data_IF_213030880010
#
_entry.id   IF_213030880010
#
_cell.length_a   1.000
_cell.length_b   1.000
_cell.length_c   1.000
_cell.angle_alpha   90.00
_cell.angle_beta   90.00
_cell.angle_gamma   90.00
#
_symmetry.space_group_name_H-M   'P 1'
#
loop_
_entity.id
_entity.type
_entity.pdbx_description
1 polymer ?
#
# COMPACT_ATOMS: atom_id res chain seq x y z
N UNK A 1 2.70 49.91 47.76
CA UNK A 1 1.45 49.47 48.06
C UNK A 1 1.34 48.40 46.70
N UNK A 2 1.43 47.72 46.77
CA UNK A 2 0.91 46.72 45.41
C UNK A 2 0.14 46.25 45.47
N UNK A 3 -1.15 46.05 44.92
CA UNK A 3 -2.28 45.72 44.53
C UNK A 3 -1.82 44.11 43.93
N UNK A 4 -1.95 43.10 44.63
CA UNK A 4 -2.39 41.83 43.46
C UNK A 4 -3.64 41.87 43.22
N UNK A 5 -3.30 41.17 41.45
CA UNK A 5 -3.92 40.94 40.67
C UNK A 5 -5.11 40.09 40.84
N UNK A 6 -6.25 40.33 40.50
CA UNK A 6 -7.49 39.53 40.70
C UNK A 6 -7.09 38.08 39.99
N UNK A 7 -7.15 36.99 40.73
CA UNK A 7 -7.19 35.69 40.26
C UNK A 7 -8.73 35.13 39.52
N UNK A 8 -8.85 35.68 37.99
CA UNK A 8 -9.35 34.86 37.44
C UNK A 8 -10.04 33.59 37.48
N UNK A 9 -11.10 33.18 38.51
CA UNK A 9 -10.87 31.70 38.75
C UNK A 9 -12.14 31.54 37.94
N UNK A 10 -11.94 31.12 36.75
CA UNK A 10 -12.95 31.09 35.31
C UNK A 10 -13.47 29.29 35.76
N UNK A 11 -14.76 29.20 36.52
CA UNK A 11 -16.02 28.07 36.65
C UNK A 11 -16.48 28.00 35.51
N UNK A 12 -15.85 26.51 34.96
CA UNK A 12 -16.01 25.70 33.69
C UNK A 12 -17.41 25.22 34.18
N UNK A 13 -18.63 26.24 33.64
CA UNK A 13 -19.96 25.47 33.75
C UNK A 13 -20.10 24.82 32.30
N UNK A 14 -20.35 23.94 33.41
CA UNK A 14 -20.26 21.96 32.43
C UNK A 14 -21.16 21.54 31.46
N UNK A 15 -21.71 22.94 30.76
CA UNK A 15 -23.22 22.35 30.28
C UNK A 15 -23.38 23.45 28.94
N UNK A 16 -22.10 24.33 29.09
CA UNK A 16 -22.12 25.03 27.46
C UNK A 16 -21.50 24.67 26.49
N UNK A 17 -22.16 24.41 25.25
CA UNK A 17 -21.63 23.70 24.17
C UNK A 17 -19.95 24.21 23.54
N UNK A 18 -18.85 23.33 23.93
CA UNK A 18 -17.73 23.33 23.64
C UNK A 18 -17.60 23.99 22.07
N UNK A 19 -16.79 25.36 21.91
CA UNK A 19 -16.84 25.72 20.67
C UNK A 19 -15.92 24.54 19.96
N UNK A 20 -16.02 24.07 18.76
CA UNK A 20 -15.92 22.93 17.98
C UNK A 20 -14.48 24.04 17.55
N UNK A 21 -13.53 23.09 18.67
CA UNK A 21 -11.78 23.56 18.87
C UNK A 21 -11.76 23.07 17.05
N UNK A 22 -11.55 24.93 16.18
CA UNK A 22 -10.27 24.16 15.04
C UNK A 22 -9.57 23.21 14.92
N UNK A 23 -8.89 22.83 16.05
CA UNK A 23 -7.69 21.91 16.23
C UNK A 23 -8.26 20.52 15.58
N UNK A 24 -9.58 20.46 16.18
CA UNK A 24 -10.19 18.82 15.52
C UNK A 24 -10.38 18.75 14.36
N UNK A 25 -9.66 19.98 13.17
CA UNK A 25 -10.58 19.76 11.53
C UNK A 25 -8.60 19.40 10.98
N UNK A 26 -7.51 19.38 11.81
CA UNK A 26 -6.09 19.30 11.44
C UNK A 26 -5.63 17.46 11.45
N UNK A 27 -6.85 17.05 12.52
CA UNK A 27 -6.19 15.44 12.46
C UNK A 27 -4.74 14.96 12.92
N UNK A 28 -4.40 16.10 13.93
CA UNK A 28 -2.96 16.33 14.66
C UNK A 28 -3.46 15.62 16.04
N UNK A 29 -4.68 15.52 16.28
CA UNK A 29 -5.30 15.30 17.79
C UNK A 29 -5.03 13.45 18.01
N UNK A 30 -4.53 13.10 18.66
CA UNK A 30 -4.11 11.46 19.32
C UNK A 30 -5.76 11.25 19.71
N UNK A 31 -6.59 10.60 18.75
CA UNK A 31 -7.97 10.47 19.14
C UNK A 31 -7.80 8.90 20.08
N UNK A 32 -8.17 8.85 20.99
CA UNK A 32 -8.99 7.66 22.21
C UNK A 32 -9.67 6.96 21.59
N UNK A 33 -9.83 5.39 22.09
CA UNK A 33 -10.42 4.49 21.64
C UNK A 33 -11.60 4.72 21.23
N UNK A 34 -12.52 5.53 21.93
CA UNK A 34 -13.94 5.49 22.09
C UNK A 34 -14.08 6.87 20.87
N UNK A 35 -13.22 7.58 21.07
CA UNK A 35 -13.60 9.13 20.06
C UNK A 35 -13.23 8.08 18.22
N UNK A 36 -12.31 6.99 18.01
CA UNK A 36 -12.14 6.43 17.16
C UNK A 36 -12.78 5.64 16.70
N UNK A 37 -13.82 5.01 17.40
CA UNK A 37 -15.27 3.92 17.32
C UNK A 37 -16.16 4.65 16.59
N UNK A 38 -16.38 6.16 17.08
CA UNK A 38 -17.54 6.73 17.22
C UNK A 38 -17.46 7.13 15.37
N UNK A 39 -16.08 8.12 15.54
CA UNK A 39 -16.04 7.85 14.13
C UNK A 39 -16.07 6.93 13.46
N UNK A 40 -15.69 6.30 13.63
CA UNK A 40 -16.16 4.42 12.57
C UNK A 40 -17.19 4.64 12.27
N UNK A 41 -18.41 4.37 13.32
CA UNK A 41 -19.73 4.53 12.91
C UNK A 41 -21.05 5.59 12.89
N UNK A 42 -20.71 6.90 13.70
CA UNK A 42 -21.14 7.90 13.66
C UNK A 42 -20.96 8.53 12.05
N UNK A 43 -20.05 8.90 11.75
CA UNK A 43 -19.32 9.60 10.38
C UNK A 43 -19.69 8.78 9.42
N UNK A 44 -20.57 9.44 8.38
CA UNK A 44 -21.86 8.87 7.62
C UNK A 44 -20.40 8.62 6.39
N UNK A 45 -19.57 9.06 6.19
CA UNK A 45 -18.87 9.11 5.08
C UNK A 45 -17.55 8.13 5.32
N UNK A 46 -17.53 7.20 6.62
CA UNK A 46 -16.74 6.52 7.13
C UNK A 46 -17.65 5.29 6.97
N UNK A 47 -18.78 5.31 7.30
CA UNK A 47 -19.60 4.32 7.53
C UNK A 47 -20.31 3.76 6.45
N UNK A 48 -19.89 4.04 5.03
CA UNK A 48 -19.88 3.93 3.72
C UNK A 48 -18.88 2.57 3.50
N UNK A 49 -17.87 3.57 4.02
CA UNK A 49 -17.06 2.32 3.88
C UNK A 49 -16.79 0.95 4.45
N UNK A 50 -17.25 1.18 5.78
CA UNK A 50 -17.38 0.02 6.63
C UNK A 50 -18.51 -0.93 5.98
N UNK A 51 -19.43 -0.15 5.28
CA UNK A 51 -20.86 -1.38 4.71
C UNK A 51 -20.34 -2.05 3.51
N UNK A 52 -19.25 -1.10 3.01
CA UNK A 52 -18.36 -1.59 1.43
C UNK A 52 -17.64 -2.64 1.55
N UNK A 53 -17.04 -2.93 3.02
CA UNK A 53 -16.16 -3.64 3.29
C UNK A 53 -16.80 -5.05 3.86
N UNK A 54 -18.15 -5.04 4.52
CA UNK A 54 -18.63 -5.89 5.24
C UNK A 54 -19.71 -6.58 4.18
N UNK A 55 -19.87 -5.67 3.02
CA UNK A 55 -20.68 -6.36 1.62
C UNK A 55 -19.77 -7.00 0.69
N UNK A 56 -18.29 -6.78 0.92
CA UNK A 56 -17.61 -7.59 0.00
C UNK A 56 -17.08 -8.61 0.75
N UNK A 57 -16.78 -8.71 2.17
CA UNK A 57 -16.56 -10.06 2.77
C UNK A 57 -18.11 -10.75 2.64
N UNK A 58 -18.89 -10.14 2.69
CA UNK A 58 -20.54 -11.02 2.47
C UNK A 58 -20.19 -12.22 1.31
N UNK A 59 -20.01 -10.59 -0.24
CA UNK A 59 -19.74 -11.56 -1.90
C UNK A 59 -18.68 -12.84 -1.52
N UNK A 60 -17.67 -12.19 -0.80
CA UNK A 60 -16.34 -13.32 -1.16
C UNK A 60 -16.69 -14.74 0.02
N UNK A 61 -17.41 -14.59 1.00
CA UNK A 61 -18.65 -16.07 1.22
C UNK A 61 -19.17 -16.61 0.71
N UNK A 62 -19.73 -16.15 -0.12
CA UNK A 62 -21.22 -16.54 -0.90
C UNK A 62 -20.38 -17.55 -2.17
N UNK A 63 -19.04 -16.53 -2.73
CA UNK A 63 -18.68 -17.49 -3.51
C UNK A 63 -17.74 -18.62 -3.11
N UNK A 64 -16.95 -18.10 -2.28
CA UNK A 64 -16.46 -19.64 -1.61
C UNK A 64 -16.94 -20.79 -1.40
N UNK A 65 -18.48 -20.43 -0.86
CA UNK A 65 -19.41 -21.16 -0.32
C UNK A 65 -19.96 -21.85 -1.76
N UNK A 66 -20.40 -21.40 -2.54
CA UNK A 66 -20.58 -21.78 -3.98
C UNK A 66 -19.22 -22.99 -4.41
N UNK A 67 -18.17 -22.67 -4.00
CA UNK A 67 -17.34 -22.92 -4.44
C UNK A 67 -17.26 -24.64 -3.59
N UNK A 68 -17.46 -24.55 -2.49
CA UNK A 68 -17.56 -26.09 -1.85
C UNK A 68 -16.34 -25.64 -0.57
N UNK A 69 -16.34 -24.69 -0.47
CA UNK A 69 -15.09 -24.32 0.57
C UNK A 69 -15.72 -22.84 1.69
N UNK A 70 -16.28 -23.83 2.46
CA UNK A 70 -18.01 -23.47 3.79
C UNK A 70 -16.59 -22.79 4.55
N UNK A 71 -15.61 -23.82 5.41
CA UNK A 71 -14.58 -23.71 6.25
C UNK A 71 -13.93 -22.24 6.14
N UNK A 72 -12.95 -22.19 4.46
CA UNK A 72 -12.53 -21.39 4.03
C UNK A 72 -13.07 -19.75 3.90
N UNK A 73 -14.66 -19.72 3.34
CA UNK A 73 -15.35 -18.62 3.51
C UNK A 73 -15.53 -17.93 4.86
N UNK A 74 -15.61 -19.04 5.69
CA UNK A 74 -16.13 -18.59 7.08
C UNK A 74 -14.77 -18.08 7.98
N UNK A 75 -13.53 -18.48 8.23
CA UNK A 75 -12.54 -17.87 8.15
C UNK A 75 -12.02 -16.79 7.79
N UNK A 76 -12.28 -16.33 6.79
CA UNK A 76 -11.76 -15.07 5.42
C UNK A 76 -13.02 -14.01 6.50
N UNK A 77 -14.35 -14.29 6.01
CA UNK A 77 -15.30 -13.39 7.15
C UNK A 77 -14.87 -12.99 8.75
N UNK A 78 -14.41 -13.65 8.91
CA UNK A 78 -13.84 -13.84 11.01
C UNK A 78 -12.62 -12.81 10.95
N UNK A 79 -11.62 -13.43 10.37
CA UNK A 79 -10.50 -12.33 9.71
C UNK A 79 -10.80 -10.96 9.20
N UNK A 80 -11.45 -10.95 8.35
CA UNK A 80 -12.09 -9.43 7.95
C UNK A 80 -12.91 -9.20 8.44
N UNK A 81 -13.78 -9.22 9.28
CA UNK A 81 -14.27 -8.22 10.48
C UNK A 81 -13.72 -8.21 11.61
N UNK A 82 -12.93 -9.00 11.91
CA UNK A 82 -11.94 -8.64 13.11
C UNK A 82 -10.55 -7.66 12.58
N UNK A 83 -10.37 -7.74 11.32
CA UNK A 83 -9.04 -6.98 10.52
C UNK A 83 -10.34 -4.92 10.30
N UNK A 84 -11.51 -4.77 10.56
CA UNK A 84 -12.18 -3.99 10.22
C UNK A 84 -12.70 -2.93 11.50
N UNK A 85 -12.92 -4.40 12.24
CA UNK A 85 -13.63 -3.80 14.05
C UNK A 85 -12.23 -3.52 14.78
N UNK A 86 -11.20 -4.03 15.11
CA UNK A 86 -10.03 -4.29 15.63
C UNK A 86 -8.65 -3.17 14.83
N UNK A 87 -9.51 -3.13 13.94
CA UNK A 87 -8.16 -1.98 13.02
C UNK A 87 -6.84 -3.23 13.04
N UNK A 88 -6.63 -4.21 12.46
CA UNK A 88 -5.12 -4.66 12.67
C UNK A 88 -4.72 -4.65 11.01
N UNK A 89 -3.87 -4.07 11.32
CA UNK A 89 -3.30 -3.79 9.30
C UNK A 89 -2.64 -4.39 9.08
N UNK A 90 -2.80 -5.88 9.42
CA UNK A 90 -2.11 -7.25 8.88
C UNK A 90 -3.40 -8.14 8.43
N UNK A 91 -4.53 -7.55 8.63
CA UNK A 91 -5.83 -8.43 8.14
C UNK A 91 -5.97 -8.55 6.59
N UNK A 92 -5.67 -7.38 5.91
CA UNK A 92 -5.69 -7.68 4.31
C UNK A 92 -4.66 -8.82 3.85
N UNK A 93 -3.36 -9.30 4.13
CA UNK A 93 -2.61 -9.72 3.97
C UNK A 93 -2.80 -11.12 4.64
N UNK A 94 -3.86 -11.59 5.63
CA UNK A 94 -4.00 -12.69 6.35
C UNK A 94 -5.41 -13.27 5.18
N UNK A 95 -6.33 -12.56 5.08
CA UNK A 95 -7.21 -12.14 4.02
C UNK A 95 -7.34 -12.93 2.24
N UNK A 96 -5.58 -12.36 2.26
CA UNK A 96 -5.32 -12.81 0.64
C UNK A 96 -4.81 -14.17 0.55
N UNK A 97 -3.86 -14.24 1.96
CA UNK A 97 -3.32 -15.65 2.33
C UNK A 97 -3.96 -16.87 2.40
N UNK A 98 -4.61 -16.52 3.66
CA UNK A 98 -6.06 -17.71 3.69
C UNK A 98 -6.72 -17.97 2.17
N UNK A 99 -7.00 -16.64 1.27
CA UNK A 99 -8.01 -17.24 0.62
C UNK A 99 -7.52 -17.99 -0.41
N UNK A 100 -5.97 -16.98 -0.91
CA UNK A 100 -5.30 -18.07 -1.74
C UNK A 100 -5.11 -19.60 -0.66
N UNK A 101 -5.11 -19.52 0.33
CA UNK A 101 -4.63 -21.31 0.37
C UNK A 101 -5.73 -22.06 -0.19
N UNK A 102 -7.44 -21.35 0.57
CA UNK A 102 -8.66 -22.28 -0.03
C UNK A 102 -8.79 -22.05 -1.29
N UNK A 103 -8.48 -21.39 -2.12
CA UNK A 103 -8.22 -21.57 -3.51
C UNK A 103 -7.48 -22.97 -3.81
N UNK A 104 -6.77 -23.13 -3.27
CA UNK A 104 -5.66 -24.20 -3.83
C UNK A 104 -6.55 -25.58 -3.15
N UNK A 105 -6.87 -25.13 -1.97
CA UNK A 105 -6.88 -26.55 -1.36
C UNK A 105 -8.72 -26.00 -0.73
N UNK A 106 -9.19 -26.63 -1.63
CA UNK A 106 -11.04 -25.88 -1.37
C UNK A 106 -11.51 -26.55 0.50
N UNK A 107 -10.93 -27.97 0.69
CA UNK A 107 -11.15 -28.72 1.84
C UNK A 107 -10.40 -28.58 3.00
N UNK A 108 -9.50 -27.67 2.34
CA UNK A 108 -8.27 -27.10 3.48
C UNK A 108 -6.94 -28.18 4.13
N UNK A 109 -7.43 -29.43 3.09
CA UNK A 109 -6.48 -30.35 3.64
C UNK A 109 -5.68 -30.95 2.41
N UNK A 110 -4.17 -30.90 2.27
CA UNK A 110 -3.28 -30.91 1.51
C UNK A 110 -3.43 -32.54 1.37
N UNK A 111 -3.53 -33.10 0.03
CA UNK A 111 -3.65 -34.20 -0.36
C UNK A 111 -4.86 -35.11 -0.64
N UNK A 112 -5.86 -34.68 -0.22
CA UNK A 112 -7.33 -35.63 -0.22
C UNK A 112 -7.91 -34.70 -1.64
N UNK A 113 -7.23 -34.00 -1.94
CA UNK A 113 -8.35 -33.20 -3.34
C UNK A 113 -7.60 -33.92 -4.30
N UNK A 114 -8.74 -34.67 -5.09
CA UNK A 114 -8.70 -34.49 -7.00
C UNK A 114 -7.65 -35.53 -6.98
N UNK A 115 -7.92 -37.09 -7.71
CA UNK A 115 -7.12 -37.69 -8.57
C UNK A 115 -6.52 -36.99 -9.80
N UNK A 116 -7.33 -35.61 -10.06
CA UNK A 116 -7.06 -34.96 -11.09
C UNK A 116 -6.31 -33.84 -10.49
N UNK A 117 -5.39 -33.43 -9.46
CA UNK A 117 -4.76 -32.18 -9.00
C UNK A 117 -4.15 -31.33 -9.62
N UNK A 118 -3.74 -31.42 -11.28
CA UNK A 118 -3.47 -30.95 -12.23
C UNK A 118 -4.10 -30.79 -13.34
N UNK A 119 -5.44 -31.52 -13.39
CA UNK A 119 -6.36 -30.77 -14.23
C UNK A 119 -7.17 -29.41 -13.57
N UNK A 120 -5.97 -28.56 -13.69
CA UNK A 120 -7.01 -27.03 -13.69
C UNK A 120 -7.73 -27.08 -14.69
N UNK A 121 -8.63 -27.04 -14.92
CA UNK A 121 -9.57 -26.86 -15.91
C UNK A 121 -9.46 -25.21 -16.28
N UNK A 122 -7.72 -25.07 -17.43
CA UNK A 122 -7.61 -24.14 -18.15
C UNK A 122 -8.88 -23.27 -18.77
N UNK A 123 -10.01 -23.15 -18.08
CA UNK A 123 -11.24 -22.34 -18.33
C UNK A 123 -11.19 -21.08 -18.13
N UNK A 124 -11.78 -20.52 -19.62
CA UNK A 124 -11.92 -19.26 -20.06
C UNK A 124 -12.84 -18.65 -19.09
N UNK A 125 -12.49 -17.25 -18.98
CA UNK A 125 -13.63 -16.47 -18.53
C UNK A 125 -14.36 -17.17 -17.45
N UNK A 126 -14.09 -16.88 -15.76
CA UNK A 126 -15.55 -17.40 -15.27
C UNK A 126 -16.36 -16.48 -14.39
N UNK A 127 -17.29 -16.23 -14.46
CA UNK A 127 -17.83 -14.94 -14.03
C UNK A 127 -17.75 -15.17 -12.49
N UNK A 128 -17.70 -15.97 -11.96
CA UNK A 128 -17.39 -16.61 -10.41
C UNK A 128 -16.02 -15.57 -9.87
N UNK A 129 -14.92 -16.14 -10.70
CA UNK A 129 -13.66 -15.59 -10.40
C UNK A 129 -13.29 -14.13 -10.30
N UNK A 130 -14.31 -13.23 -11.08
CA UNK A 130 -14.43 -11.95 -11.68
C UNK A 130 -15.48 -11.10 -10.51
N UNK A 131 -15.81 -12.05 -9.84
CA UNK A 131 -16.97 -11.56 -8.54
C UNK A 131 -15.95 -11.57 -7.41
N UNK A 132 -15.63 -12.60 -7.22
CA UNK A 132 -14.53 -12.46 -6.32
C UNK A 132 -13.17 -11.95 -6.37
N UNK A 133 -12.87 -11.83 -7.65
CA UNK A 133 -12.09 -10.55 -7.67
C UNK A 133 -12.34 -9.30 -7.60
N UNK A 134 -13.48 -8.98 -7.73
CA UNK A 134 -14.10 -7.57 -6.98
C UNK A 134 -14.30 -7.42 -6.35
N UNK A 135 -14.98 -8.44 -5.50
CA UNK A 135 -15.63 -8.94 -3.76
C UNK A 135 -13.73 -7.88 -3.17
N UNK A 136 -13.00 -8.94 -3.18
CA UNK A 136 -11.60 -8.72 -2.78
C UNK A 136 -11.20 -7.53 -2.97
N UNK A 137 -10.96 -6.59 -3.92
CA UNK A 137 -10.57 -5.25 -4.58
C UNK A 137 -11.21 -4.44 -3.75
N UNK A 138 -12.77 -4.62 -3.67
CA UNK A 138 -13.39 -3.89 -2.48
C UNK A 138 -13.00 -3.14 -1.49
N UNK A 139 -13.25 -4.80 -1.02
CA UNK A 139 -12.78 -5.08 0.14
C UNK A 139 -11.15 -4.29 0.73
N UNK A 140 -9.92 -4.84 0.06
CA UNK A 140 -9.08 -4.06 0.61
C UNK A 140 -8.89 -2.39 0.12
N UNK A 141 -9.41 -1.93 -0.88
CA UNK A 141 -9.59 -0.48 -1.30
C UNK A 141 -10.81 -0.34 0.16
N UNK A 142 -11.28 -0.33 0.65
CA UNK A 142 -12.36 -0.31 1.81
C UNK A 142 -11.47 -0.28 3.06
N UNK A 143 -10.72 -1.36 3.21
CA UNK A 143 -9.84 -1.70 4.17
C UNK A 143 -9.00 -0.48 4.56
N UNK A 144 -7.79 -0.12 3.50
CA UNK A 144 -7.32 0.64 3.33
C UNK A 144 -7.52 2.13 3.47
N UNK A 145 -8.80 2.80 2.89
CA UNK A 145 -9.60 3.62 2.93
C UNK A 145 -9.92 4.18 5.02
N UNK A 146 -10.43 2.85 5.78
CA UNK A 146 -10.44 3.10 6.68
C UNK A 146 -9.31 3.80 7.76
N UNK A 147 -8.27 2.55 6.75
CA UNK A 147 -7.13 2.85 7.60
C UNK A 147 -6.74 4.36 7.85
N UNK A 148 -6.96 4.97 6.71
CA UNK A 148 -6.17 6.24 6.33
C UNK A 148 -7.08 7.67 7.28
N UNK A 149 -8.39 6.98 7.32
CA UNK A 149 -9.04 7.93 8.71
C UNK A 149 -8.44 7.85 10.15
N UNK A 150 -8.39 6.23 10.40
CA UNK A 150 -7.86 6.40 12.25
C UNK A 150 -6.70 6.00 12.49
N UNK A 151 -5.34 6.09 11.27
CA UNK A 151 -4.04 5.97 11.17
C UNK A 151 -3.50 6.78 10.06
N UNK A 152 -1.96 7.09 9.95
CA UNK A 152 -1.64 7.39 8.93
C UNK A 152 -1.72 5.93 7.86
N UNK A 153 -2.28 5.88 6.78
CA UNK A 153 -2.37 4.66 5.97
C UNK A 153 -0.80 4.52 5.09
N UNK A 154 -0.12 5.61 4.90
CA UNK A 154 0.49 5.75 3.98
C UNK A 154 2.31 6.61 4.81
N UNK A 155 3.21 5.19 4.96
CA UNK A 155 4.34 5.84 5.69
C UNK A 155 4.53 7.03 4.86
N UNK A 156 5.13 7.54 6.00
CA UNK A 156 5.52 9.46 5.45
C UNK A 156 6.72 9.33 4.77
N UNK A 157 6.39 9.57 3.40
CA UNK A 157 7.75 9.86 2.24
C UNK A 157 8.15 11.22 2.84
N UNK A 158 9.30 10.85 3.91
CA UNK A 158 9.96 12.46 4.44
C UNK A 158 10.98 11.71 5.36
N UNK A 159 11.73 13.35 5.59
CA UNK A 159 13.21 12.67 6.45
C UNK A 159 12.15 12.47 7.89
N UNK A 160 12.92 11.45 8.40
CA UNK A 160 13.04 10.89 9.88
C UNK A 160 11.94 11.42 11.27
N UNK A 161 10.76 11.49 10.42
CA UNK A 161 9.58 12.15 11.52
C UNK A 161 9.84 12.24 12.81
N UNK A 162 9.57 13.29 13.58
CA UNK A 162 10.08 13.90 14.98
C UNK A 162 9.21 12.72 16.39
N UNK A 163 9.66 11.98 16.72
CA UNK A 163 8.78 11.02 18.15
C UNK A 163 7.77 11.60 18.12
N UNK A 164 8.09 13.22 18.67
CA UNK A 164 6.57 13.82 19.17
C UNK A 164 5.76 14.67 18.22
N UNK A 165 5.87 14.56 16.88
CA UNK A 165 4.94 15.25 15.59
C UNK A 165 3.75 14.38 16.00
N UNK A 166 2.70 14.93 15.74
CA UNK A 166 1.66 14.66 15.60
C UNK A 166 1.08 13.30 14.69
N UNK A 167 0.28 12.19 14.48
CA UNK A 167 -0.15 11.52 13.01
C UNK A 167 -0.84 12.24 12.36
N UNK A 168 -0.45 12.93 11.42
CA UNK A 168 -1.07 12.70 9.76
C UNK A 168 -2.20 12.66 9.77
N UNK A 169 -3.19 12.33 9.99
CA UNK A 169 -4.29 11.89 9.47
C UNK A 169 -5.64 12.72 8.63
N UNK A 170 -6.20 11.37 7.41
CA UNK A 170 -7.42 12.54 6.58
C UNK A 170 -8.06 13.03 7.43
N UNK A 171 -8.45 14.38 6.98
CA UNK A 171 -9.81 14.98 7.48
C UNK A 171 -10.54 13.91 6.41
N UNK A 172 -12.12 13.91 7.56
CA UNK A 172 -13.48 13.14 7.12
C UNK A 172 -13.91 13.90 6.07
N UNK A 173 -13.64 15.31 6.31
CA UNK A 173 -14.64 16.41 5.16
C UNK A 173 -13.73 16.01 3.72
N UNK A 174 -12.76 15.73 3.66
CA UNK A 174 -12.53 15.26 2.43
C UNK A 174 -13.18 14.69 1.27
N UNK A 175 -13.73 13.92 1.78
CA UNK A 175 -14.14 12.67 0.67
C UNK A 175 -15.24 13.08 0.47
N UNK A 176 -15.26 12.75 -1.40
CA UNK A 176 -16.32 13.13 -2.10
C UNK A 176 -17.55 11.95 -1.58
N UNK A 177 -18.78 12.83 -1.54
CA UNK A 177 -20.02 11.84 -1.76
C UNK A 177 -20.04 10.55 -3.24
N UNK A 178 -18.76 10.90 -4.51
CA UNK A 178 -18.96 9.98 -5.53
C UNK A 178 -17.88 9.37 -5.01
N UNK A 179 -16.95 9.39 -3.93
CA UNK A 179 -15.84 8.30 -3.92
C UNK A 179 -15.66 7.19 -4.15
N UNK A 180 -17.05 6.56 -3.57
CA UNK A 180 -17.36 5.41 -3.38
C UNK A 180 -18.21 4.77 -4.96
N UNK A 181 -18.47 5.10 -5.69
CA UNK A 181 -19.19 4.71 -6.90
C UNK A 181 -17.50 4.86 -8.08
N UNK A 182 -17.02 6.01 -7.76
CA UNK A 182 -15.81 6.22 -8.79
C UNK A 182 -14.53 4.89 -7.91
N UNK A 183 -14.53 4.15 -6.55
CA UNK A 183 -13.52 3.02 -6.21
C UNK A 183 -14.77 1.89 -6.67
N UNK A 184 -15.70 1.74 -7.09
CA UNK A 184 -16.68 0.29 -7.44
C UNK A 184 -16.38 0.50 -8.88
N UNK A 185 -16.46 1.78 -9.60
CA UNK A 185 -16.29 1.64 -11.23
C UNK A 185 -14.91 1.48 -11.14
N UNK A 186 -13.44 2.03 -10.40
CA UNK A 186 -12.16 1.75 -11.12
C UNK A 186 -12.15 0.24 -10.34
N UNK A 187 -12.41 -0.41 -9.54
CA UNK A 187 -12.37 -1.84 -8.89
C UNK A 187 -13.06 -3.01 -10.27
N UNK A 188 -14.26 -2.11 -10.85
CA UNK A 188 -14.80 -3.24 -11.64
C UNK A 188 -13.85 -2.97 -12.72
N UNK A 189 -13.20 -1.83 -13.67
CA UNK A 189 -12.10 -1.62 -14.74
C UNK A 189 -10.96 -2.58 -14.55
N UNK A 190 -10.65 -1.87 -13.08
CA UNK A 190 -9.35 -3.29 -13.05
C UNK A 190 -9.46 -4.79 -13.40
N UNK A 191 -10.70 -5.04 -12.91
CA UNK A 191 -10.82 -6.42 -12.89
C UNK A 191 -10.94 -7.25 -14.08
N UNK A 192 -11.51 -6.39 -14.80
CA UNK A 192 -11.87 -6.49 -16.53
C UNK A 192 -10.88 -6.33 -16.88
N UNK A 193 -9.94 -5.40 -16.86
CA UNK A 193 -8.87 -5.10 -17.84
C UNK A 193 -7.97 -6.22 -17.46
N UNK A 194 -7.58 -6.95 -15.92
CA UNK A 194 -7.02 -8.02 -15.60
C UNK A 194 -7.21 -9.01 -15.73
N UNK A 195 -8.76 -9.46 -16.27
CA UNK A 195 -9.38 -10.89 -16.60
C UNK A 195 -9.47 -10.80 -17.96
N UNK A 196 -9.24 -9.38 -19.05
CA UNK A 196 -8.93 -9.63 -20.71
C UNK A 196 -7.14 -9.74 -20.72
N UNK A 197 -6.53 -9.25 -19.83
CA UNK A 197 -5.03 -9.68 -20.06
C UNK A 197 -4.88 -11.12 -19.53
N UNK A 198 -5.98 -11.90 -18.41
CA UNK A 198 -5.17 -13.11 -18.21
C UNK A 198 -5.97 -13.67 -19.76
N UNK A 199 -6.78 -13.25 -20.10
CA UNK A 199 -7.35 -14.17 -21.47
C UNK A 199 -6.56 -13.82 -22.72
N UNK A 200 -5.73 -13.12 -22.91
CA UNK A 200 -4.37 -12.83 -23.78
C UNK A 200 -3.57 -13.87 -23.38
N UNK A 201 -3.05 -13.61 -21.99
CA UNK A 201 -1.71 -14.46 -21.74
C UNK A 201 -2.20 -15.90 -22.32
N UNK A 202 -3.32 -16.61 -21.74
CA UNK A 202 -3.50 -18.03 -21.80
C UNK A 202 -4.58 -18.25 -23.59
N UNK A 203 -4.22 -17.37 -24.22
CA UNK A 203 -4.42 -17.57 -25.67
C UNK A 203 -3.36 -17.26 -26.72
N UNK A 204 -1.98 -16.84 -25.73
CA UNK A 204 -0.99 -16.81 -26.65
C UNK A 204 0.38 -17.99 -26.12
N UNK A 205 0.30 -18.76 -26.68
CA UNK A 205 1.54 -20.16 -27.43
C UNK A 205 2.90 -19.31 -27.77
N UNK A 206 3.63 -19.70 -27.03
CA UNK A 206 5.56 -19.89 -27.40
C UNK A 206 6.11 -20.48 -27.89
N UNK A 207 6.27 -20.39 -29.05
CA UNK A 207 6.71 -21.86 -29.35
C UNK A 207 8.57 -20.99 -30.37
N UNK A 208 9.16 -21.14 -29.65
CA UNK A 208 10.44 -20.34 -30.00
C UNK A 208 11.12 -21.24 -31.18
N UNK A 209 10.95 -22.39 -31.46
CA UNK A 209 11.27 -23.17 -32.54
C UNK A 209 10.67 -23.03 -34.10
N UNK A 210 9.60 -22.04 -33.90
CA UNK A 210 8.87 -21.14 -35.26
C UNK A 210 9.34 -20.27 -35.88
N UNK A 211 9.22 -20.23 -37.05
CA UNK A 211 9.27 -18.52 -37.64
C UNK A 211 8.80 -17.64 -37.16
N UNK A 212 7.82 -17.48 -36.47
CA UNK A 212 6.83 -16.76 -35.87
C UNK A 212 7.05 -17.49 -34.14
N UNK A 213 7.18 -16.27 -33.32
CA UNK A 213 7.68 -17.11 -31.77
C UNK A 213 6.37 -17.06 -31.25
N UNK A 214 5.51 -16.34 -31.70
CA UNK A 214 3.74 -16.49 -30.73
C UNK A 214 3.10 -16.81 -31.55
N UNK A 215 2.30 -17.71 -31.48
CA UNK A 215 0.68 -18.27 -32.03
C UNK A 215 -0.44 -18.40 -31.09
N UNK A 216 -1.73 -18.01 -31.66
CA UNK A 216 -2.95 -18.53 -30.95
C UNK A 216 -3.37 -19.32 -31.24
N UNK A 217 -3.67 -20.07 -29.41
CA UNK A 217 -3.68 -20.93 -29.35
C UNK A 217 -5.48 -21.62 -30.38
N UNK A 218 -5.60 -22.27 -31.21
CA UNK A 218 -6.53 -23.25 -31.20
C UNK A 218 -7.48 -23.93 -30.64
N UNK A 219 -6.47 -24.08 -29.84
CA UNK A 219 -7.77 -25.34 -29.11
C UNK A 219 -8.40 -25.13 -27.33
N UNK A 220 -9.42 -24.92 -27.62
CA UNK A 220 -9.45 -24.33 -25.89
C UNK A 220 -9.41 -25.34 -24.83
N UNK A 221 -8.77 -26.87 -25.08
CA UNK A 221 -8.66 -28.11 -24.14
C UNK A 221 -7.01 -28.64 -24.18
N UNK A 222 -5.95 -27.48 -23.81
CA UNK A 222 -4.76 -28.04 -23.81
C UNK A 222 -4.55 -29.27 -22.96
N UNK A 223 -5.43 -30.25 -23.34
CA UNK A 223 -4.80 -31.47 -22.23
C UNK A 223 -3.43 -31.58 -22.64
N UNK A 224 -2.50 -32.25 -21.70
CA UNK A 224 -0.96 -32.10 -22.02
C UNK A 224 -0.74 -32.90 -23.22
N UNK A 225 -0.22 -31.93 -23.88
CA UNK A 225 0.47 -32.39 -25.07
C UNK A 225 1.41 -32.87 -25.03
N UNK A 226 1.51 -34.32 -25.48
CA UNK A 226 2.98 -34.89 -25.61
C UNK A 226 4.12 -33.97 -26.28
N UNK A 227 4.85 -33.61 -25.57
CA UNK A 227 6.42 -32.00 -25.98
C UNK A 227 6.39 -32.78 -27.44
N UNK A 228 5.67 -32.09 -28.19
CA UNK A 228 6.29 -32.03 -29.75
C UNK A 228 7.53 -31.90 -29.71
N UNK A 229 8.45 -32.26 -29.80
CA UNK A 229 10.26 -32.26 -30.23
C UNK A 229 10.96 -30.74 -30.02
N UNK A 230 11.15 -29.64 -28.92
CA UNK A 230 11.11 -28.33 -29.03
C UNK A 230 10.26 -27.85 -28.40
N UNK A 231 9.20 -27.87 -27.99
CA UNK A 231 8.36 -27.20 -27.68
C UNK A 231 8.46 -27.13 -26.02
N UNK A 232 8.46 -25.42 -25.14
CA UNK A 232 8.15 -25.52 -23.94
C UNK A 232 7.13 -26.31 -23.32
N UNK A 233 6.53 -26.57 -21.79
CA UNK A 233 5.71 -26.99 -21.00
C UNK A 233 4.35 -25.63 -21.42
N UNK A 234 3.38 -26.24 -21.78
CA UNK A 234 2.39 -25.13 -21.05
C UNK A 234 2.66 -23.78 -20.06
N UNK A 235 3.05 -24.29 -18.90
CA UNK A 235 3.24 -24.06 -17.78
C UNK A 235 4.44 -22.86 -17.88
N UNK A 236 4.92 -23.43 -18.39
CA UNK A 236 6.64 -22.65 -18.73
C UNK A 236 6.67 -21.69 -19.67
N UNK A 237 5.55 -22.29 -20.86
CA UNK A 237 5.44 -20.83 -21.93
C UNK A 237 4.33 -19.28 -20.85
N UNK A 238 3.35 -19.96 -20.57
CA UNK A 238 2.81 -19.17 -19.82
C UNK A 238 3.74 -18.10 -18.42
N UNK A 239 4.46 -18.88 -17.63
CA UNK A 239 5.37 -18.33 -17.02
C UNK A 239 6.20 -17.03 -17.54
N UNK A 240 6.84 -17.38 -18.92
CA UNK A 240 8.28 -16.41 -19.73
C UNK A 240 7.01 -15.11 -20.22
N UNK A 241 5.33 -15.59 -20.39
CA UNK A 241 4.81 -14.67 -20.87
C UNK A 241 4.34 -13.54 -19.83
N UNK A 242 4.14 -14.14 -18.92
CA UNK A 242 3.63 -13.60 -17.65
C UNK A 242 4.65 -12.84 -17.14
N UNK A 243 6.15 -13.21 -16.93
CA UNK A 243 7.75 -12.37 -16.48
C UNK A 243 7.80 -11.52 -17.66
N UNK A 244 7.75 -11.66 -19.06
CA UNK A 244 7.37 -10.50 -19.93
C UNK A 244 6.77 -9.40 -20.06
N UNK A 245 5.39 -10.16 -19.52
CA UNK A 245 4.28 -8.60 -19.58
C UNK A 245 4.45 -7.75 -18.04
N UNK A 246 5.00 -8.35 -16.94
CA UNK A 246 5.05 -7.79 -15.72
C UNK A 246 6.62 -6.67 -16.05
N UNK A 247 7.42 -7.35 -16.58
CA UNK A 247 8.76 -6.26 -17.11
C UNK A 247 8.35 -5.30 -17.43
N UNK A 248 7.33 -5.58 -19.24
CA UNK A 248 7.18 -4.36 -19.69
C UNK A 248 5.99 -3.55 -19.30
N UNK A 249 5.27 -3.96 -18.01
CA UNK A 249 3.54 -3.26 -17.28
C UNK A 249 4.87 -2.60 -16.22
N UNK A 250 5.82 -2.93 -15.65
CA UNK A 250 6.03 -2.06 -14.84
C UNK A 250 7.25 -1.12 -15.61
N UNK A 251 7.35 -1.24 -16.85
CA UNK A 251 8.60 -0.26 -17.50
C UNK A 251 7.65 0.28 -17.92
N UNK A 252 6.33 0.56 -18.23
CA UNK A 252 5.62 1.16 -19.28
C UNK A 252 4.61 2.32 -17.98
N UNK A 253 4.02 1.26 -16.76
CA UNK A 253 3.99 1.98 -15.60
C UNK A 253 4.86 3.23 -14.98
N UNK A 254 6.46 2.90 -15.01
CA UNK A 254 7.36 4.15 -14.68
C UNK A 254 7.31 5.14 -16.26
N UNK A 255 7.03 4.69 -17.16
CA UNK A 255 7.05 5.60 -18.25
C UNK A 255 5.92 6.86 -17.94
N UNK A 256 4.64 5.91 -17.63
CA UNK A 256 3.36 6.99 -17.60
C UNK A 256 3.00 7.54 -16.71
N UNK A 257 3.35 7.03 -15.12
CA UNK A 257 3.48 7.71 -14.01
C UNK A 257 4.05 8.59 -13.43
N UNK A 258 5.58 8.48 -14.28
CA UNK A 258 6.51 9.33 -14.69
C UNK A 258 6.44 10.59 -15.25
N UNK A 259 5.93 10.65 -16.57
CA UNK A 259 5.02 11.76 -17.05
C UNK A 259 4.17 12.00 -16.61
N UNK A 260 3.57 11.38 -16.01
CA UNK A 260 2.04 12.18 -15.14
C UNK A 260 2.36 12.99 -14.22
N UNK A 261 3.54 12.30 -13.68
CA UNK A 261 3.71 12.93 -12.17
C UNK A 261 4.66 14.57 -12.78
N UNK A 262 5.31 14.53 -13.98
CA UNK A 262 5.94 15.31 -14.49
C UNK A 262 4.88 16.84 -15.02
N UNK A 263 3.96 16.50 -15.17
CA UNK A 263 2.55 17.02 -15.97
C UNK A 263 1.92 17.83 -14.74
N UNK A 264 1.65 17.39 -13.46
CA UNK A 264 1.46 17.28 -12.47
C UNK A 264 1.90 18.23 -11.36
N UNK A 265 3.57 18.19 -11.68
CA UNK A 265 4.22 19.29 -10.77
C UNK A 265 4.04 20.46 -10.91
N UNK A 266 3.87 21.26 -9.46
CA UNK A 266 3.56 22.38 -9.34
C UNK A 266 4.92 22.96 -9.80
N UNK A 267 5.10 24.25 -9.64
CA UNK A 267 6.53 24.82 -9.98
C UNK A 267 7.27 24.53 -8.66
N UNK A 268 6.60 24.91 -7.74
CA UNK A 268 7.46 24.87 -6.32
C UNK A 268 7.47 23.35 -6.24
N UNK A 269 6.96 22.64 -6.35
CA UNK A 269 7.47 20.71 -6.36
C UNK A 269 8.57 20.78 -7.36
N UNK A 270 8.53 21.27 -8.12
CA UNK A 270 10.02 21.38 -9.30
C UNK A 270 11.03 21.51 -8.87
N UNK A 271 10.92 23.26 -8.45
CA UNK A 271 11.57 23.94 -7.72
C UNK A 271 12.48 23.09 -6.60
N UNK A 272 11.40 22.11 -5.86
CA UNK A 272 12.00 21.42 -4.65
C UNK A 272 12.83 19.66 -5.87
N UNK A 273 12.43 19.55 -6.11
CA UNK A 273 13.42 18.33 -6.81
C UNK A 273 14.56 18.91 -7.23
N UNK A 274 14.13 20.11 -8.04
CA UNK A 274 15.59 20.26 -8.35
C UNK A 274 17.33 20.85 -7.76
N UNK A 275 16.03 21.34 -6.68
CA UNK A 275 16.96 21.30 -5.24
C UNK A 275 17.63 20.22 -4.74
N UNK A 276 16.82 19.13 -4.36
CA UNK A 276 17.10 17.83 -3.67
C UNK A 276 18.18 17.29 -4.76
N UNK A 277 18.07 17.41 -6.05
CA UNK A 277 18.73 16.86 -7.31
C UNK A 277 20.57 17.48 -6.86
N UNK A 278 20.19 19.30 -7.13
CA UNK A 278 21.42 19.73 -6.86
C UNK A 278 22.42 19.79 -5.65
N UNK A 279 21.47 19.32 -4.48
CA UNK A 279 22.35 18.53 -3.16
C UNK A 279 22.38 17.32 -3.57
N UNK A 280 21.95 16.49 -3.68
CA UNK A 280 22.71 15.11 -4.38
C UNK A 280 23.84 15.30 -5.29
N UNK A 281 23.99 16.00 -5.95
CA UNK A 281 24.78 16.21 -6.95
C UNK A 281 26.05 17.12 -6.49
N UNK A 282 25.54 17.80 -5.68
CA UNK A 282 27.09 18.72 -4.97
C UNK A 282 27.45 18.04 -3.15
N UNK A 283 26.83 17.59 -2.46
CA UNK A 283 26.54 16.74 -1.13
C UNK A 283 27.93 16.48 -1.25
N UNK A 284 28.42 15.36 -2.00
CA UNK A 284 30.16 14.85 -2.19
C UNK A 284 30.97 15.95 -2.38
N UNK A 285 30.88 17.33 -3.10
CA UNK A 285 31.79 18.02 -2.96
C UNK A 285 31.55 18.55 -1.40
N UNK A 286 30.85 19.36 -1.43
CA UNK A 286 30.39 19.91 0.27
C UNK A 286 31.16 19.12 1.28
N UNK A 287 30.75 18.14 1.51
CA UNK A 287 31.29 16.93 2.15
C UNK A 287 32.66 17.09 2.22
N UNK A 288 33.72 17.22 1.27
CA UNK A 288 34.93 17.05 0.92
C UNK A 288 35.34 18.35 1.34
N UNK A 289 34.82 19.36 0.97
CA UNK A 289 35.35 21.29 1.46
C UNK A 289 34.98 21.56 3.11
N UNK A 290 34.12 20.87 3.90
CA UNK A 290 33.88 20.77 4.97
C UNK A 290 35.22 19.96 5.61
N UNK A 291 35.69 18.74 5.37
CA UNK A 291 36.91 17.73 5.67
C UNK A 291 37.73 18.81 5.36
N UNK A 292 38.22 19.22 4.67
CA UNK A 292 39.21 20.27 4.28
C UNK A 292 39.44 21.45 5.22
N UNK A 293 38.05 21.96 5.53
CA UNK A 293 38.14 23.11 6.39
C UNK A 293 38.34 22.54 8.04
N UNK A 294 38.34 21.30 7.99
CA UNK A 294 38.12 20.84 9.45
C UNK A 294 39.70 20.48 9.68
N UNK A 295 40.62 19.77 8.59
CA UNK A 295 41.37 19.10 8.69
C UNK A 295 42.48 20.62 8.55
N UNK A 296 42.09 21.94 7.92
CA UNK A 296 43.02 22.77 7.84
C UNK A 296 42.73 23.62 9.26
N UNK A 297 41.66 23.79 10.07
CA UNK A 297 41.42 24.15 11.14
C UNK A 297 42.38 23.52 12.35
N UNK A 298 42.39 22.06 12.50
CA UNK A 298 43.44 21.12 13.17
C UNK A 298 44.72 21.32 12.90
N UNK A 299 45.24 21.76 11.88
CA UNK A 299 46.38 22.05 11.55
C UNK A 299 46.94 23.55 11.89
N UNK A 300 46.05 24.81 11.89
CA UNK A 300 46.79 25.66 12.57
C UNK A 300 46.79 25.55 13.70
N UNK A 301 45.33 24.90 14.63
CA UNK A 301 46.02 24.73 15.88
C UNK A 301 47.24 24.06 16.57
N UNK A 302 46.99 22.94 15.82
CA UNK A 302 48.68 22.25 16.01
C UNK A 302 49.68 23.31 16.23
N UNK A 303 49.69 23.98 14.92
CA UNK A 303 50.71 25.73 14.32
C UNK A 303 51.06 25.87 15.78
N UNK A 304 49.36 27.06 16.08
CA UNK A 304 49.70 27.65 17.38
C UNK A 304 50.19 26.77 18.56
N UNK A 305 49.62 26.17 18.98
CA UNK A 305 50.27 25.02 19.83
C UNK A 305 52.10 25.00 19.76
N UNK A 306 52.42 24.46 18.97
CA UNK A 306 54.17 24.26 18.45
C UNK A 306 54.35 25.86 18.95
N UNK A 307 54.10 26.73 18.18
CA UNK A 307 54.05 28.08 18.39
C UNK A 307 54.24 28.61 19.91
N UNK A 308 53.13 28.49 20.83
CA UNK A 308 53.21 28.95 22.21
C UNK A 308 54.08 28.06 22.91
N UNK A 309 54.96 27.37 22.58
CA UNK A 309 55.71 26.54 23.52
C UNK A 309 55.47 25.55 24.33
N UNK A 310 56.34 24.51 25.13
CA UNK A 310 55.95 23.74 26.43
C UNK A 310 55.56 24.79 27.01
N UNK A 311 54.13 25.14 27.44
CA UNK A 311 54.13 26.14 28.91
C UNK A 311 54.70 25.31 29.68
N UNK A 312 55.57 26.26 30.09
CA UNK A 312 56.58 25.79 31.21
C UNK A 312 55.90 25.53 32.47
N UNK A 313 55.82 23.93 32.54
CA UNK A 313 54.90 22.97 33.60
C UNK A 313 55.77 23.96 34.77
N UNK A 314 55.10 24.83 35.65
CA UNK A 314 55.55 25.44 36.76
C UNK A 314 55.90 24.26 37.86
N UNK A 315 57.19 23.74 37.96
CA UNK A 315 57.83 22.80 38.98
C UNK A 315 57.08 23.48 39.88
N UNK A 316 56.26 22.71 40.76
CA UNK A 316 55.93 22.75 41.96
C UNK A 316 56.35 21.83 43.03
N UNK A 317 57.80 22.17 43.14
CA UNK A 317 58.44 21.61 44.59
C UNK A 317 57.26 21.43 45.87
#
# INVERSE_FOLDING_TARGET
MSSPAPKYEIAATADEAAPADPAYHDGSIDLTQRARLQLLFNEPAVRNYVIAAFSALAMIFLVLFQQGSDLGGLLIVIIGVSGVVLRWTAAPAFVLFVLTYFMVFPFGIPGEAFENRWEIEDGRFRPTDLVLAMAVMVYMAAQFRIFGFVHQAIAVEGAVRRQDEPVTRRPPGAISNGEIGTLLLVSFVIVIGAQLLWWVINSLEVTPTDDVPFRWSTNSRSFRRTVESGGLTPGLTRFVVMIGLMGFGVMLGRLVFGYWRLRNLRADEGAMILLDDSWLETKRERSRQEKWRRWGMEQAKARAAEEAGPAKKGSKA
#
